data_IF_379481090565
#
_entry.id   IF_379481090565
#
_cell.length_a   1.000
_cell.length_b   1.000
_cell.length_c   1.000
_cell.angle_alpha   90.00
_cell.angle_beta   90.00
_cell.angle_gamma   90.00
#
_symmetry.space_group_name_H-M   'P 1'
#
loop_
_entity.id
_entity.type
_entity.pdbx_description
1 polymer ?
#
# COMPACT_ATOMS: atom_id res chain seq x y z
N UNK A 1 -39.29 8.51 15.61
CA UNK A 1 -38.63 6.83 15.50
C UNK A 1 -37.53 6.66 13.88
N UNK A 2 -36.77 7.38 14.32
CA UNK A 2 -35.12 8.09 13.34
C UNK A 2 -33.98 6.96 13.61
N UNK A 3 -34.40 5.60 13.63
CA UNK A 3 -32.76 5.27 14.07
C UNK A 3 -32.52 3.72 14.07
N UNK A 4 -33.00 3.31 12.55
CA UNK A 4 -32.95 2.22 12.19
C UNK A 4 -31.89 2.00 10.82
N UNK A 5 -32.55 3.46 9.52
CA UNK A 5 -31.87 3.48 8.29
C UNK A 5 -30.10 3.49 8.46
N UNK A 6 -29.65 4.26 9.62
CA UNK A 6 -28.33 4.57 9.27
C UNK A 6 -27.25 3.58 9.60
N UNK A 7 -27.96 2.77 10.74
CA UNK A 7 -27.41 1.61 10.96
C UNK A 7 -26.85 0.76 9.88
N UNK A 8 -28.35 -0.05 9.12
CA UNK A 8 -27.69 -0.63 7.92
C UNK A 8 -26.93 -0.25 6.99
N UNK A 9 -27.22 1.07 6.60
CA UNK A 9 -26.12 1.92 5.96
C UNK A 9 -24.63 1.87 5.94
N UNK A 10 -24.46 2.01 7.08
CA UNK A 10 -22.81 1.78 8.08
C UNK A 10 -22.44 0.68 7.57
N UNK A 11 -23.36 -0.18 7.85
CA UNK A 11 -22.71 -1.86 7.73
C UNK A 11 -22.70 -1.95 6.48
N UNK A 12 -23.85 -1.77 5.27
CA UNK A 12 -23.37 -1.79 3.80
C UNK A 12 -22.22 -1.16 3.21
N UNK A 13 -22.02 -0.17 3.80
CA UNK A 13 -20.76 0.85 3.30
C UNK A 13 -19.32 0.42 4.32
N UNK A 14 -19.85 -0.36 5.08
CA UNK A 14 -18.12 -1.02 5.76
C UNK A 14 -17.89 -2.25 5.00
N UNK A 15 -19.04 -3.11 4.91
CA UNK A 15 -19.03 -4.57 3.83
C UNK A 15 -18.39 -4.06 1.86
N UNK A 16 -18.87 -3.09 1.49
CA UNK A 16 -18.44 -2.80 0.66
C UNK A 16 -16.80 -2.09 0.51
N UNK A 17 -16.47 -1.22 1.48
CA UNK A 17 -14.94 -1.18 1.26
C UNK A 17 -14.41 -2.18 2.08
N UNK A 18 -14.68 -3.50 2.51
CA UNK A 18 -13.71 -4.40 2.73
C UNK A 18 -14.01 -5.22 1.27
N UNK A 19 -15.17 -5.60 0.66
CA UNK A 19 -14.82 -5.95 -0.21
C UNK A 19 -14.36 -5.53 -1.53
N UNK A 20 -13.50 -4.30 -1.75
CA UNK A 20 -13.17 -3.51 -2.38
C UNK A 20 -11.86 -3.70 -1.95
N UNK A 21 -11.29 -3.06 -1.01
CA UNK A 21 -10.27 -3.57 -0.60
C UNK A 21 -9.55 -5.32 -0.48
N UNK A 22 -10.65 -6.03 -0.69
CA UNK A 22 -9.93 -7.23 -0.86
C UNK A 22 -9.92 -7.90 -1.92
N UNK A 23 -10.88 -7.31 -3.20
CA UNK A 23 -10.62 -6.95 -4.41
C UNK A 23 -8.93 -5.99 -5.20
N UNK A 24 -8.83 -5.03 -4.21
CA UNK A 24 -7.65 -4.27 -4.74
C UNK A 24 -6.11 -5.04 -4.28
N UNK A 25 -6.70 -6.28 -3.13
CA UNK A 25 -5.03 -6.68 -2.74
C UNK A 25 -5.08 -7.75 -3.42
N UNK A 26 -6.19 -8.13 -3.62
CA UNK A 26 -6.07 -9.19 -4.90
C UNK A 26 -5.47 -9.00 -6.43
N UNK A 27 -5.86 -7.83 -7.09
CA UNK A 27 -4.88 -7.18 -7.74
C UNK A 27 -3.61 -7.12 -7.65
N UNK A 28 -3.40 -6.36 -6.42
CA UNK A 28 -1.78 -6.27 -6.68
C UNK A 28 -1.30 -7.29 -6.09
N UNK A 29 -1.59 -8.60 -6.23
CA UNK A 29 -1.00 -10.09 -5.84
C UNK A 29 -0.97 -10.18 -7.39
N UNK A 30 -1.69 -10.15 -8.09
CA UNK A 30 -1.77 -11.06 -9.44
C UNK A 30 -0.78 -9.79 -10.32
N UNK A 31 -0.59 -8.65 -9.93
CA UNK A 31 -0.13 -7.55 -10.88
C UNK A 31 1.61 -7.81 -10.49
N UNK A 32 1.98 -8.37 -8.88
CA UNK A 32 3.17 -8.85 -8.61
C UNK A 32 3.41 -9.93 -9.43
N UNK A 33 2.23 -10.54 -9.20
CA UNK A 33 3.28 -12.43 -10.20
C UNK A 33 3.26 -11.99 -11.45
N UNK A 34 2.72 -11.79 -11.96
CA UNK A 34 2.69 -11.09 -13.36
C UNK A 34 3.87 -10.10 -13.42
N UNK A 35 4.29 -9.50 -13.28
CA UNK A 35 5.72 -8.50 -12.98
C UNK A 35 6.94 -9.14 -13.17
N UNK A 36 7.55 -9.01 -13.81
CA UNK A 36 8.86 -9.58 -14.80
C UNK A 36 9.76 -9.89 -13.29
N UNK A 37 10.49 -10.77 -13.11
CA UNK A 37 11.64 -10.71 -12.26
C UNK A 37 12.82 -9.60 -12.92
N UNK A 38 13.36 -8.84 -12.22
CA UNK A 38 14.16 -7.86 -12.62
C UNK A 38 15.48 -9.07 -12.17
N UNK A 39 16.22 -9.10 -13.46
CA UNK A 39 17.48 -9.54 -13.32
C UNK A 39 17.95 -9.19 -12.27
N UNK A 40 19.87 -10.04 -11.77
CA UNK A 40 20.68 -9.92 -10.93
C UNK A 40 21.60 -8.23 -11.30
N UNK A 41 21.30 -7.21 -10.90
CA UNK A 41 22.41 -6.39 -10.76
C UNK A 41 21.33 -5.44 -12.02
N UNK A 42 20.09 -5.41 -12.20
CA UNK A 42 19.35 -4.27 -12.48
C UNK A 42 18.46 -3.51 -11.99
N UNK A 43 18.72 -2.12 -12.45
CA UNK A 43 18.58 -1.17 -11.44
C UNK A 43 16.96 -0.87 -11.49
N UNK A 44 16.89 -0.18 -10.37
CA UNK A 44 14.97 0.26 -10.68
C UNK A 44 15.08 1.72 -11.56
N UNK A 45 14.58 1.74 -12.73
CA UNK A 45 14.21 2.84 -13.23
C UNK A 45 13.92 4.10 -12.50
N UNK A 46 13.16 3.99 -11.48
CA UNK A 46 12.72 5.34 -11.20
C UNK A 46 13.68 5.52 -9.93
N UNK A 47 14.75 4.55 -9.55
CA UNK A 47 15.75 4.76 -8.62
C UNK A 47 17.33 5.29 -9.16
N UNK A 48 17.32 4.29 -10.29
CA UNK A 48 19.05 4.79 -11.29
C UNK A 48 18.98 6.24 -10.90
N UNK A 49 20.32 6.60 -10.79
CA UNK A 49 21.16 8.02 -10.79
C UNK A 49 20.59 8.53 -9.57
N UNK A 50 19.53 8.10 -8.61
CA UNK A 50 19.73 8.71 -7.77
C UNK A 50 20.51 8.84 -6.87
N UNK A 51 21.72 10.03 -6.20
CA UNK A 51 22.35 10.40 -5.20
C UNK A 51 21.60 10.21 -3.53
N UNK A 52 21.28 9.11 -2.46
CA UNK A 52 21.03 9.81 -1.77
C UNK A 52 22.18 10.54 -0.65
N UNK A 53 21.02 11.74 0.25
CA UNK A 53 22.03 12.75 0.87
C UNK A 53 22.23 12.00 2.30
N UNK A 54 23.23 12.77 3.02
CA UNK A 54 23.40 11.77 4.16
C UNK A 54 21.36 11.88 5.20
N UNK A 55 21.82 10.76 5.57
CA UNK A 55 20.53 10.85 6.65
C UNK A 55 20.70 11.05 7.87
N UNK A 56 19.90 11.92 8.86
CA UNK A 56 20.27 12.02 10.48
C UNK A 56 20.36 11.15 11.04
N UNK A 57 21.30 10.80 11.94
CA UNK A 57 21.70 10.17 12.65
C UNK A 57 19.91 9.94 14.08
N UNK A 58 19.97 8.98 13.96
CA UNK A 58 18.62 8.65 15.07
C UNK A 58 19.30 9.63 16.68
N UNK A 59 18.25 10.03 17.39
CA UNK A 59 18.44 10.98 18.47
C UNK A 59 19.35 9.86 19.86
N UNK A 60 19.61 7.95 19.73
CA UNK A 60 19.92 7.50 20.76
C UNK A 60 21.46 7.67 19.96
N UNK A 61 21.66 7.96 19.31
CA UNK A 61 23.13 8.61 18.85
C UNK A 61 24.16 10.08 19.52
N UNK A 62 23.04 10.88 19.68
CA UNK A 62 23.71 12.10 19.63
C UNK A 62 23.81 12.49 21.54
N UNK A 63 24.57 11.28 22.08
CA UNK A 63 25.33 11.50 23.05
C UNK A 63 26.45 12.20 23.70
#
# INVERSE_FOLDING_TARGET
MQGRSTKRQKEMARAQKQREKDAKKAGRKTEKDQRPTRGPGEEDPDIAGIIPGPQPLPDAFNT
#
